data_IF_323163195709
#
_entry.id   IF_323163195709
#
_cell.length_a   1.000
_cell.length_b   1.000
_cell.length_c   1.000
_cell.angle_alpha   90.00
_cell.angle_beta   90.00
_cell.angle_gamma   90.00
#
_symmetry.space_group_name_H-M   'P 1'
#
loop_
_entity.id
_entity.type
_entity.pdbx_description
1 polymer ?
#
# COMPACT_ATOMS: atom_id res chain seq x y z
N UNK A 1 7.16 -24.71 -0.09
CA UNK A 1 7.28 -23.38 -0.20
C UNK A 1 7.98 -22.99 1.27
N UNK A 2 8.92 -22.57 1.83
CA UNK A 2 9.21 -22.14 3.03
C UNK A 2 8.51 -20.79 3.00
N UNK A 3 7.61 -20.67 3.96
CA UNK A 3 7.27 -18.98 4.09
C UNK A 3 8.31 -19.44 5.46
N UNK A 4 9.36 -17.90 5.08
CA UNK A 4 10.07 -17.93 6.49
C UNK A 4 9.38 -17.03 7.32
N UNK A 5 9.31 -18.03 8.36
CA UNK A 5 8.84 -17.60 10.02
C UNK A 5 9.15 -16.06 10.20
N UNK A 6 7.81 -14.86 10.21
CA UNK A 6 7.88 -14.05 10.80
C UNK A 6 7.70 -13.93 12.20
N UNK A 7 8.69 -13.68 13.12
CA UNK A 7 7.86 -13.73 14.51
C UNK A 7 6.92 -12.72 14.99
N UNK A 8 6.25 -13.29 16.04
CA UNK A 8 4.79 -12.64 15.84
C UNK A 8 5.03 -10.83 16.95
N UNK A 9 6.28 -10.63 17.22
CA UNK A 9 6.32 -9.47 17.59
C UNK A 9 6.56 -8.72 16.90
N UNK A 10 7.70 -9.27 16.07
CA UNK A 10 8.09 -8.60 14.37
C UNK A 10 6.89 -8.04 13.81
N UNK A 11 5.80 -9.12 13.22
CA UNK A 11 4.14 -8.49 13.33
C UNK A 11 3.74 -7.44 13.65
N UNK A 12 3.72 -7.62 14.97
CA UNK A 12 2.73 -6.54 16.28
C UNK A 12 4.01 -5.41 15.59
N UNK A 13 4.64 -5.23 15.82
CA UNK A 13 5.62 -3.79 15.71
C UNK A 13 5.64 -3.26 14.43
N UNK A 14 6.19 -3.95 13.32
CA UNK A 14 5.36 -3.60 11.73
C UNK A 14 3.82 -2.67 11.79
N UNK A 15 3.25 -3.60 12.46
CA UNK A 15 1.73 -3.16 12.07
C UNK A 15 1.52 -2.18 13.01
N UNK A 16 1.90 -1.34 14.08
CA UNK A 16 1.77 -0.41 14.93
C UNK A 16 2.16 0.65 14.32
N UNK A 17 3.58 0.66 13.42
CA UNK A 17 4.17 1.46 13.04
C UNK A 17 3.66 1.95 11.81
N UNK A 18 2.68 0.99 11.09
CA UNK A 18 2.15 1.07 10.06
C UNK A 18 0.96 1.80 10.51
N UNK A 19 0.27 1.91 11.64
CA UNK A 19 -0.52 2.64 12.25
C UNK A 19 -2.09 1.66 11.56
N UNK A 20 -1.58 0.34 11.95
CA UNK A 20 -2.76 -0.89 11.79
C UNK A 20 -3.60 -0.45 10.21
N UNK A 21 -2.48 0.26 8.86
CA UNK A 21 -3.32 0.75 7.49
C UNK A 21 -2.05 0.01 6.27
N UNK A 22 -3.04 -0.69 5.89
CA UNK A 22 -2.13 -0.23 4.54
C UNK A 22 -0.71 0.68 3.57
N UNK A 23 0.17 -0.05 3.72
CA UNK A 23 1.19 1.30 3.24
C UNK A 23 0.99 2.28 2.31
N UNK A 24 0.41 1.32 1.08
CA UNK A 24 -0.56 2.14 -0.08
C UNK A 24 -1.26 2.92 -0.43
N UNK A 25 -2.29 2.15 0.00
CA UNK A 25 -4.18 2.89 -0.03
C UNK A 25 -4.37 3.21 1.04
N UNK A 26 -3.47 2.86 2.47
CA UNK A 26 -3.98 3.48 3.93
C UNK A 26 -5.50 3.17 4.03
N UNK A 27 -6.33 2.05 3.21
CA UNK A 27 -6.96 1.33 4.23
C UNK A 27 -6.77 0.88 5.53
N UNK A 28 -7.57 1.45 6.96
CA UNK A 28 -7.59 0.58 8.02
C UNK A 28 -7.41 -0.42 7.94
N UNK A 29 -7.55 -1.75 8.80
CA UNK A 29 -7.54 -3.15 8.81
C UNK A 29 -8.86 -2.74 9.59
N UNK A 30 -9.73 -2.01 10.69
CA UNK A 30 -10.65 -1.46 11.17
C UNK A 30 -11.79 -2.04 10.37
N UNK A 31 -12.09 -1.03 9.38
CA UNK A 31 -13.25 -1.01 8.86
C UNK A 31 -13.24 -1.84 7.45
N UNK A 32 -11.76 -2.31 6.93
CA UNK A 32 -12.11 -3.65 6.35
C UNK A 32 -12.35 -4.77 6.80
N UNK A 33 -12.17 -4.99 7.69
CA UNK A 33 -13.15 -6.17 8.88
C UNK A 33 -11.82 -7.05 8.55
N UNK A 34 -10.75 -7.44 7.89
CA UNK A 34 -9.95 -8.32 7.54
C UNK A 34 -8.42 -7.77 7.70
N UNK A 35 -7.57 -9.10 8.23
CA UNK A 35 -6.02 -8.90 8.69
C UNK A 35 -5.16 -8.11 7.18
N UNK A 36 -4.30 -7.43 7.63
CA UNK A 36 -3.48 -7.10 6.75
C UNK A 36 -2.95 -7.66 6.92
N UNK A 37 -1.74 -7.39 6.17
CA UNK A 37 -1.16 -9.04 5.24
C UNK A 37 0.62 -8.37 5.37
N UNK A 38 1.64 -8.92 6.05
CA UNK A 38 2.99 -8.68 6.12
C UNK A 38 3.79 -8.87 4.68
N UNK A 39 3.89 -7.70 4.00
CA UNK A 39 4.40 -7.45 3.08
C UNK A 39 5.63 -7.23 2.75
N UNK A 40 6.56 -7.92 1.77
CA UNK A 40 8.15 -7.78 1.47
C UNK A 40 8.39 -6.90 0.53
N UNK A 41 8.86 -5.42 0.73
CA UNK A 41 9.23 -4.18 -0.31
C UNK A 41 9.95 -4.70 -1.52
N UNK A 42 10.86 -5.44 -0.93
CA UNK A 42 11.33 -6.26 -1.76
C UNK A 42 11.50 -7.57 -1.95
N UNK A 43 10.67 -8.25 -2.75
CA UNK A 43 10.15 -9.81 -2.64
C UNK A 43 11.08 -10.55 -2.71
N UNK A 44 11.01 -11.85 -1.84
CA UNK A 44 11.99 -12.86 -1.11
C UNK A 44 12.49 -13.61 -2.26
N UNK A 45 11.42 -13.79 -3.36
CA UNK A 45 12.00 -14.31 -4.37
C UNK A 45 12.73 -13.74 -5.23
N UNK A 46 13.45 -12.24 -5.12
CA UNK A 46 14.28 -11.46 -5.57
C UNK A 46 15.30 -10.86 -4.83
N UNK A 47 15.63 -12.00 -3.91
CA UNK A 47 16.55 -11.51 -2.54
C UNK A 47 16.38 -10.47 -1.62
N UNK A 48 15.14 -10.35 -2.20
CA UNK A 48 14.53 -9.66 -0.06
C UNK A 48 14.49 -10.20 1.19
N UNK A 49 14.92 -9.42 2.14
CA UNK A 49 15.15 -10.26 3.12
C UNK A 49 13.61 -10.29 4.16
N UNK A 50 13.08 -11.25 5.29
CA UNK A 50 11.89 -11.35 5.93
C UNK A 50 12.85 -10.10 7.56
N UNK A 51 13.76 -9.03 7.19
CA UNK A 51 14.24 -8.31 8.05
C UNK A 51 13.34 -7.10 8.52
N UNK A 52 13.07 -6.14 9.08
CA UNK A 52 11.67 -4.97 9.85
C UNK A 52 11.88 -4.16 8.39
N UNK A 53 13.29 -3.64 8.10
CA UNK A 53 13.47 -2.33 6.91
C UNK A 53 12.68 -2.96 5.50
N UNK A 54 12.41 -4.71 5.35
CA UNK A 54 11.53 -4.94 4.49
C UNK A 54 10.18 -5.26 4.27
N UNK A 55 9.85 -4.85 5.43
CA UNK A 55 8.43 -5.02 5.61
C UNK A 55 7.38 -4.15 5.85
N UNK A 56 6.31 -4.20 5.65
CA UNK A 56 5.43 -3.27 5.87
C UNK A 56 4.02 -4.16 5.54
N UNK A 57 2.77 -2.86 6.47
CA UNK A 57 1.62 -3.74 6.13
C UNK A 57 0.72 -3.86 4.72
N UNK A 58 0.35 -4.29 3.78
CA UNK A 58 -0.35 -4.26 2.90
C UNK A 58 -2.11 -5.09 2.99
N UNK A 59 -3.17 -4.27 2.51
CA UNK A 59 -4.28 -4.67 2.17
C UNK A 59 -4.24 -5.80 1.47
N UNK A 60 -5.15 -7.11 1.42
CA UNK A 60 -5.16 -8.38 0.25
C UNK A 60 -5.04 -8.04 -0.96
N UNK A 61 -5.92 -6.90 -1.51
CA UNK A 61 -5.94 -6.28 -2.57
C UNK A 61 -4.54 -5.74 -2.96
N UNK A 62 -3.74 -4.86 -2.80
CA UNK A 62 -2.44 -4.30 -2.91
C UNK A 62 -1.26 -5.39 -2.36
N UNK A 63 -1.16 -5.98 -1.73
CA UNK A 63 -0.24 -6.98 -1.75
C UNK A 63 -0.67 -8.05 -2.85
N UNK A 64 -1.52 -8.51 -3.55
CA UNK A 64 -2.10 -9.50 -4.59
C UNK A 64 -1.35 -8.80 -5.97
N UNK A 65 -1.47 -7.39 -6.22
CA UNK A 65 -1.22 -6.62 -7.01
C UNK A 65 0.12 -6.05 -7.45
N UNK A 66 1.01 -5.98 -6.02
CA UNK A 66 1.60 -5.48 -5.79
C UNK A 66 2.89 -7.20 -5.99
N UNK A 67 2.39 -8.27 -5.65
CA UNK A 67 2.93 -9.68 -6.10
C UNK A 67 4.45 -9.60 -5.63
N UNK A 68 5.15 -9.71 -6.98
CA UNK A 68 6.74 -9.34 -7.18
C UNK A 68 7.09 -8.22 -7.27
N UNK A 69 6.04 -7.22 -8.20
CA UNK A 69 6.62 -6.06 -8.74
C UNK A 69 7.40 -5.14 -7.78
N UNK A 70 8.52 -4.30 -8.42
CA UNK A 70 9.45 -3.46 -7.55
C UNK A 70 9.34 -1.89 -8.23
N UNK A 71 8.97 -1.82 -9.24
CA UNK A 71 8.81 -0.84 -10.51
C UNK A 71 7.91 -1.12 -11.58
N UNK A 72 7.45 -0.26 -12.25
CA UNK A 72 6.48 -0.54 -13.26
C UNK A 72 6.58 0.98 -13.84
N UNK A 73 5.80 1.23 -15.09
CA UNK A 73 5.66 1.71 -15.66
C UNK A 73 5.07 3.36 -15.51
N UNK A 74 5.37 4.15 -15.49
CA UNK A 74 4.76 5.85 -15.29
C UNK A 74 3.99 5.77 -16.28
N UNK A 75 2.36 6.03 -16.62
CA UNK A 75 1.19 6.59 -17.38
C UNK A 75 1.86 7.57 -18.23
N UNK A 76 2.44 9.03 -17.71
CA UNK A 76 2.53 9.81 -18.23
C UNK A 76 4.46 9.88 -19.00
N UNK A 77 5.19 9.85 -18.32
CA UNK A 77 6.88 9.76 -18.79
C UNK A 77 6.67 8.26 -19.44
N UNK A 78 6.01 7.33 -20.00
CA UNK A 78 6.43 6.21 -20.26
C UNK A 78 7.91 5.19 -19.76
N UNK A 79 8.05 5.85 -18.61
CA UNK A 79 9.55 5.54 -18.16
C UNK A 79 9.25 4.22 -17.35
N UNK A 80 10.19 3.21 -17.12
CA UNK A 80 10.46 2.57 -16.18
C UNK A 80 10.62 3.32 -14.37
N UNK A 81 9.33 2.85 -13.46
CA UNK A 81 10.21 3.41 -11.99
C UNK A 81 9.51 2.96 -11.14
N UNK A 82 10.70 2.83 -9.99
CA UNK A 82 9.92 2.00 -8.55
C UNK A 82 8.93 2.53 -8.26
N UNK A 83 8.18 1.11 -7.50
CA UNK A 83 7.42 1.33 -6.56
C UNK A 83 7.59 2.07 -5.35
N UNK A 84 5.95 2.87 -5.14
CA UNK A 84 5.97 3.61 -3.52
C UNK A 84 6.84 2.58 -2.38
N UNK A 85 7.88 3.24 -1.77
CA UNK A 85 8.18 2.25 -0.33
C UNK A 85 7.91 3.24 0.73
N UNK A 86 6.40 2.60 1.19
CA UNK A 86 6.05 3.10 2.51
C UNK A 86 6.85 3.17 3.95
N UNK A 87 7.89 2.23 3.66
CA UNK A 87 9.13 2.38 4.75
C UNK A 87 9.71 3.47 4.87
N UNK A 88 9.98 4.00 3.44
CA UNK A 88 11.21 5.17 3.32
C UNK A 88 10.86 5.91 2.92
N UNK A 89 9.19 6.19 2.28
CA UNK A 89 8.60 7.24 2.00
C UNK A 89 7.98 8.06 2.39
N UNK A 90 7.20 9.18 2.25
CA UNK A 90 6.74 10.17 2.31
C UNK A 90 5.18 9.90 1.85
N UNK A 91 4.14 9.36 2.48
CA UNK A 91 2.63 9.17 1.19
C UNK A 91 2.23 10.49 0.42
N UNK A 92 2.05 11.50 1.36
CA UNK A 92 1.77 12.96 1.52
C UNK A 92 2.38 13.52 -0.05
N UNK A 93 3.97 13.25 -0.16
CA UNK A 93 4.91 12.90 -1.04
C UNK A 93 4.45 12.54 -2.95
N UNK A 94 3.91 11.77 -2.89
CA UNK A 94 3.66 11.24 -3.70
C UNK A 94 2.41 10.73 -4.43
N UNK A 95 1.25 11.04 -3.42
CA UNK A 95 0.00 10.83 -3.13
C UNK A 95 -0.73 12.18 -2.47
N UNK A 96 -1.84 12.17 -2.95
CA UNK A 96 -3.33 12.80 -2.44
C UNK A 96 -4.77 12.58 -2.77
N UNK A 97 -5.72 12.01 -1.57
CA UNK A 97 -6.91 11.99 -1.86
C UNK A 97 -7.66 13.33 -3.03
N UNK A 98 -8.58 12.32 -3.56
CA UNK A 98 -9.50 13.00 -4.89
C UNK A 98 -10.29 14.21 -4.12
N UNK A 99 -11.19 15.41 -4.11
CA UNK A 99 -11.67 15.84 -3.41
C UNK A 99 -12.52 15.16 -2.38
N UNK A 100 -13.38 14.50 -3.49
CA UNK A 100 -14.52 13.47 -2.53
C UNK A 100 -13.74 12.44 -1.49
N UNK A 101 -12.49 12.40 -1.57
CA UNK A 101 -11.98 11.46 -0.81
C UNK A 101 -11.54 9.89 -1.32
N UNK A 102 -12.10 9.79 -2.51
CA UNK A 102 -12.13 8.25 -2.84
C UNK A 102 -11.17 7.53 -3.95
N UNK A 103 -10.40 8.51 -4.32
CA UNK A 103 -9.56 8.16 -5.44
C UNK A 103 -8.00 8.32 -5.42
N UNK A 104 -7.30 7.52 -4.98
CA UNK A 104 -5.75 7.97 -5.18
C UNK A 104 -4.94 8.82 -6.13
N UNK A 105 -4.67 9.74 -5.93
CA UNK A 105 -4.21 10.94 -7.48
C UNK A 105 -2.23 10.76 -6.77
N UNK A 106 -1.44 10.45 -8.08
CA UNK A 106 -0.06 10.44 -7.75
C UNK A 106 0.34 11.23 -8.36
N UNK A 107 1.28 12.13 -8.01
CA UNK A 107 1.72 13.70 -7.76
C UNK A 107 3.00 13.38 -8.32
N UNK A 108 3.81 12.21 -8.36
CA UNK A 108 5.16 11.86 -8.55
C UNK A 108 4.91 11.09 -10.13
N UNK A 109 6.14 10.64 -10.69
CA UNK A 109 6.16 9.62 -11.21
C UNK A 109 6.05 8.06 -10.92
N UNK A 110 6.88 8.13 -9.18
CA UNK A 110 6.49 7.10 -8.41
C UNK A 110 5.01 6.53 -8.02
N UNK A 111 4.65 7.40 -7.41
CA UNK A 111 3.19 8.25 -7.11
C UNK A 111 1.97 7.36 -7.92
N UNK A 112 2.20 7.56 -9.35
CA UNK A 112 1.22 7.60 -10.63
C UNK A 112 1.31 6.34 -10.83
N UNK A 113 2.98 5.48 -11.17
CA UNK A 113 3.16 4.21 -11.63
C UNK A 113 2.68 3.52 -10.67
N UNK A 114 2.91 3.63 -9.25
CA UNK A 114 1.88 2.77 -8.09
C UNK A 114 0.68 2.71 -8.21
N UNK A 115 -0.08 3.54 -8.47
CA UNK A 115 -1.28 4.59 -8.45
C UNK A 115 -1.95 2.74 -9.55
N UNK A 116 -1.35 2.96 -10.73
CA UNK A 116 -1.77 1.74 -12.09
C UNK A 116 -1.54 0.32 -11.85
N UNK A 117 -0.17 0.41 -10.83
CA UNK A 117 0.05 -1.18 -10.88
C UNK A 117 -0.22 -1.50 -10.01
N UNK A 118 -0.54 -1.21 -8.67
CA UNK A 118 -1.46 -1.71 -7.45
C UNK A 118 -2.81 -1.29 -7.74
N UNK A 119 -3.09 -0.72 -8.81
CA UNK A 119 -4.81 -0.87 -9.14
C UNK A 119 -5.23 -0.14 -7.81
N UNK A 120 -4.85 0.65 -7.66
CA UNK A 120 -5.41 1.65 -6.40
C UNK A 120 -6.77 2.48 -5.96
N UNK A 121 -7.28 2.48 -7.34
CA UNK A 121 -8.52 2.65 -7.39
C UNK A 121 -9.44 2.34 -7.86
N UNK A 122 -9.42 0.77 -7.86
CA UNK A 122 -10.12 -0.31 -8.89
C UNK A 122 -11.72 0.60 -8.28
N UNK A 123 -12.26 0.09 -9.02
CA UNK A 123 -13.90 0.75 -8.86
C UNK A 123 -14.68 -0.18 -7.97
N UNK A 124 -14.25 -1.66 -7.12
CA UNK A 124 -15.15 -1.97 -6.05
C UNK A 124 -14.21 -0.82 -4.65
N UNK A 125 -12.82 -1.06 -4.66
CA UNK A 125 -12.60 -0.15 -3.66
C UNK A 125 -12.70 1.46 -3.46
N UNK A 126 -12.69 1.73 -4.37
CA UNK A 126 -13.67 3.25 -4.90
C UNK A 126 -14.98 3.34 -4.03
N UNK A 127 -16.57 2.09 -4.70
CA UNK A 127 -17.70 2.33 -4.16
C UNK A 127 -17.30 2.10 -2.81
N UNK A 128 -16.67 1.56 -2.11
CA UNK A 128 -16.30 1.09 -0.35
C UNK A 128 -15.66 2.55 -0.05
N UNK A 129 -15.00 2.96 -0.37
CA UNK A 129 -14.42 4.82 0.23
C UNK A 129 -15.52 5.21 0.13
N UNK A 130 -16.22 5.63 -1.01
CA UNK A 130 -17.65 6.15 -0.78
C UNK A 130 -18.31 6.45 0.31
N UNK A 131 -19.10 5.05 0.78
CA UNK A 131 -19.52 5.13 1.95
C UNK A 131 -18.60 4.79 3.30
N UNK A 132 -17.26 4.76 2.72
CA UNK A 132 -16.51 5.27 4.46
C UNK A 132 -16.28 6.68 4.72
N UNK A 133 -16.51 7.48 3.32
CA UNK A 133 -16.13 8.81 3.38
C UNK A 133 -17.71 9.09 3.93
N UNK A 134 -19.07 8.84 3.53
CA UNK A 134 -20.14 9.41 3.66
C UNK A 134 -20.54 8.84 5.56
N UNK A 135 -19.50 7.91 6.10
CA UNK A 135 -19.56 7.11 7.33
C UNK A 135 -18.51 8.36 8.14
N UNK A 136 -17.89 8.96 7.38
CA UNK A 136 -16.25 10.11 8.11
C UNK A 136 -15.56 9.35 8.47
N UNK A 137 -15.48 8.08 8.09
CA UNK A 137 -14.23 7.12 8.28
C UNK A 137 -12.55 7.44 7.47
N UNK A 138 -13.14 8.03 5.84
CA UNK A 138 -12.29 8.00 5.35
C UNK A 138 -12.18 9.60 4.52
N UNK A 139 -11.08 9.90 4.02
CA UNK A 139 -9.60 10.14 4.22
C UNK A 139 -9.12 9.63 5.46
N UNK A 140 -7.83 8.86 6.23
CA UNK A 140 -7.16 9.58 7.09
C UNK A 140 -6.89 10.63 7.09
N UNK A 141 -6.98 11.59 8.50
CA UNK A 141 -6.47 13.17 8.63
C UNK A 141 -5.17 13.23 9.15
N UNK A 142 -4.61 12.67 8.93
CA UNK A 142 -2.99 11.84 10.20
C UNK A 142 -2.00 11.71 8.91
#
# INVERSE_FOLDING_TARGET
>A
MNRFYIAKALRTKVAAQARYRCGYCLTSQEYSGAFLEIEHLVPLKLGGTSAEENLWLACSWCNRYKSFQVDGVDPISRRRTALYNPRRQVWARHFRWSEDGVQIIGKTACGRTTVVALHLNHKFIVAARRRWVSAGWHPPKD
#
